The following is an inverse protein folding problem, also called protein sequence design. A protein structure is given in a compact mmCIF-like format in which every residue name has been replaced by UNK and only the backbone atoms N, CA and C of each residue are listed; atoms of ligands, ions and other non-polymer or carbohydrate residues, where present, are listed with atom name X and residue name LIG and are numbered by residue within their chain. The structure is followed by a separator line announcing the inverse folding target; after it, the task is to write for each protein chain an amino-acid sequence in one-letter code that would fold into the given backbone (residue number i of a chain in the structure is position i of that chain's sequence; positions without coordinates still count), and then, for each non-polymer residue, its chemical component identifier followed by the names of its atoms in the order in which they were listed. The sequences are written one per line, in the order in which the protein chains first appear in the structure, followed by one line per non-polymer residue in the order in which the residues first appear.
data_IF_248251113576
#
_entry.id   IF_248251113576
#
_cell.length_a   1.000
_cell.length_b   1.000
_cell.length_c   1.000
_cell.angle_alpha   90.00
_cell.angle_beta   90.00
_cell.angle_gamma   90.00
#
_symmetry.space_group_name_H-M   'P 1'
#
loop_
_entity.id
_entity.type
_entity.pdbx_description
1 polymer ?
#
# COMPACT_ATOMS: atom_id res chain seq x y z
N UNK A 1 -11.13 -32.66 -23.66
CA UNK A 1 -10.05 -32.02 -22.56
C UNK A 1 -10.36 -31.72 -21.48
N UNK A 2 -9.84 -32.72 -20.43
CA UNK A 2 -10.46 -32.39 -19.21
C UNK A 2 -9.41 -31.28 -18.09
N UNK A 3 -9.37 -30.42 -17.94
CA UNK A 3 -9.10 -29.24 -16.67
C UNK A 3 -8.75 -30.40 -15.43
N UNK A 4 -7.44 -30.53 -15.29
CA UNK A 4 -7.37 -31.08 -13.70
C UNK A 4 -6.77 -29.25 -12.98
N UNK A 5 -7.87 -29.08 -12.28
CA UNK A 5 -8.16 -28.48 -11.09
C UNK A 5 -6.80 -28.65 -10.22
N UNK A 6 -5.68 -27.92 -9.41
CA UNK A 6 -4.66 -28.38 -8.44
C UNK A 6 -5.33 -27.82 -6.93
N UNK A 7 -6.12 -28.51 -6.13
CA UNK A 7 -6.33 -27.54 -5.16
C UNK A 7 -5.36 -27.75 -3.90
N UNK A 8 -4.99 -27.59 -3.36
CA UNK A 8 -4.22 -26.96 -2.17
C UNK A 8 -4.97 -26.87 -0.76
N UNK A 9 -5.01 -27.36 -0.33
CA UNK A 9 -5.85 -27.57 1.09
C UNK A 9 -4.71 -27.28 2.60
N UNK A 10 -4.99 -25.88 2.96
CA UNK A 10 -4.41 -25.96 4.37
C UNK A 10 -4.84 -26.52 5.53
N UNK A 11 -4.01 -27.37 6.15
CA UNK A 11 -4.04 -28.20 7.08
C UNK A 11 -4.06 -27.09 8.70
N UNK A 12 -5.22 -26.89 9.08
CA UNK A 12 -4.87 -26.25 10.24
C UNK A 12 -5.21 -26.92 11.68
N UNK A 13 -4.13 -27.44 12.67
CA UNK A 13 -4.01 -28.63 13.41
C UNK A 13 -5.08 -27.50 14.51
N UNK A 14 -5.72 -28.13 15.35
CA UNK A 14 -6.77 -27.64 16.66
C UNK A 14 -6.25 -29.33 17.72
N UNK A 15 -5.24 -28.90 18.56
CA UNK A 15 -5.13 -29.37 19.68
C UNK A 15 -5.88 -30.18 20.75
N UNK A 16 -6.46 -31.17 20.64
CA UNK A 16 -7.24 -31.41 21.84
C UNK A 16 -6.55 -32.12 23.14
N UNK A 17 -6.82 -32.13 24.00
CA UNK A 17 -6.43 -32.09 25.35
C UNK A 17 -6.92 -33.41 26.02
N UNK A 18 -6.61 -34.47 26.61
CA UNK A 18 -6.96 -35.59 26.96
C UNK A 18 -7.21 -35.67 28.50
N UNK A 19 -8.86 -35.37 28.21
CA UNK A 19 -9.27 -35.64 30.24
C UNK A 19 -9.57 -37.10 30.11
N UNK A 20 -8.94 -37.66 30.83
CA UNK A 20 -8.97 -39.09 31.24
C UNK A 20 -10.59 -39.28 32.56
N UNK A 21 -11.59 -39.45 32.05
CA UNK A 21 -12.85 -40.51 33.22
C UNK A 21 -12.85 -42.26 32.67
N UNK A 22 -12.57 -43.05 33.50
CA UNK A 22 -12.33 -44.01 33.59
C UNK A 22 -13.36 -44.51 34.65
N UNK A 23 -14.43 -45.20 33.78
CA UNK A 23 -15.82 -45.96 34.52
C UNK A 23 -16.23 -47.27 33.61
N UNK A 24 -16.14 -48.99 34.22
CA UNK A 24 -17.02 -49.73 34.22
C UNK A 24 -18.04 -49.89 32.51
N UNK A 25 -16.63 -51.13 32.14
CA UNK A 25 -17.05 -52.55 32.18
C UNK A 25 -18.51 -52.71 31.68
N UNK A 26 -18.71 -53.74 30.34
CA UNK A 26 -19.40 -54.76 30.04
C UNK A 26 -19.15 -55.07 28.69
N UNK A 27 -18.29 -56.35 28.75
CA UNK A 27 -18.18 -57.89 27.70
C UNK A 27 -19.55 -57.60 26.71
N UNK A 28 -19.13 -57.77 25.83
CA UNK A 28 -20.03 -57.89 24.27
C UNK A 28 -18.84 -57.90 23.39
N UNK A 29 -18.75 -59.53 22.92
CA UNK A 29 -17.85 -59.70 21.75
C UNK A 29 -18.38 -59.80 20.70
N UNK A 30 -18.07 -58.74 20.17
CA UNK A 30 -18.22 -58.82 18.75
C UNK A 30 -17.21 -58.54 18.00
N UNK A 31 -16.74 -59.26 17.12
CA UNK A 31 -14.99 -59.22 16.07
C UNK A 31 -15.73 -57.43 15.93
N UNK A 32 -14.31 -56.63 15.96
CA UNK A 32 -14.59 -55.29 15.56
C UNK A 32 -14.31 -55.17 14.35
N UNK A 33 -15.37 -55.27 13.19
CA UNK A 33 -15.17 -54.91 11.52
C UNK A 33 -13.71 -53.88 11.72
N UNK A 34 -12.27 -54.61 10.80
CA UNK A 34 -11.56 -53.86 10.60
C UNK A 34 -12.03 -52.64 10.04
N UNK A 35 -11.57 -51.26 10.59
CA UNK A 35 -12.11 -50.20 10.22
C UNK A 35 -11.01 -49.68 9.04
N UNK A 36 -11.57 -50.02 7.49
CA UNK A 36 -10.13 -49.65 6.40
C UNK A 36 -9.25 -48.48 7.25
N UNK A 37 -7.84 -48.99 7.15
CA UNK A 37 -7.47 -47.57 7.52
C UNK A 37 -7.45 -47.14 6.12
N UNK A 38 -7.65 -45.87 5.77
CA UNK A 38 -7.57 -44.87 4.70
C UNK A 38 -5.64 -44.91 4.72
N UNK A 39 -5.05 -45.38 3.94
CA UNK A 39 -3.65 -44.97 3.90
C UNK A 39 -3.72 -43.68 3.14
N UNK A 40 -3.19 -42.73 3.39
CA UNK A 40 -3.25 -41.32 2.79
C UNK A 40 -1.84 -41.31 2.27
N UNK A 41 -2.13 -41.58 0.89
CA UNK A 41 -0.89 -41.34 0.23
C UNK A 41 -0.64 -40.44 0.01
N UNK A 42 0.78 -39.78 0.46
CA UNK A 42 1.38 -38.42 0.67
C UNK A 42 1.92 -38.26 -0.79
N UNK A 43 1.34 -37.19 -0.85
CA UNK A 43 1.37 -36.72 -2.55
C UNK A 43 2.28 -37.15 -3.24
N UNK A 44 3.04 -38.13 -4.17
CA UNK A 44 4.27 -37.51 -4.70
C UNK A 44 4.05 -37.05 -5.70
N UNK A 45 5.16 -35.60 -5.23
CA UNK A 45 4.93 -34.69 -5.94
C UNK A 45 6.03 -34.78 -7.35
N UNK A 46 5.12 -34.83 -8.69
CA UNK A 46 5.76 -34.57 -10.12
C UNK A 46 7.06 -34.47 -10.27
N UNK A 47 7.45 -34.82 -11.03
CA UNK A 47 9.09 -34.52 -11.40
C UNK A 47 8.87 -33.42 -12.24
N UNK A 48 9.64 -32.21 -12.33
CA UNK A 48 9.70 -31.09 -12.85
C UNK A 48 8.79 -29.96 -12.49
N UNK A 49 8.77 -29.47 -11.24
CA UNK A 49 7.82 -28.59 -10.53
C UNK A 49 8.71 -27.43 -10.64
N UNK A 50 8.19 -26.01 -10.90
CA UNK A 50 9.30 -25.02 -11.14
C UNK A 50 8.18 -24.29 -9.76
N UNK A 51 9.29 -24.30 -8.82
CA UNK A 51 9.23 -23.89 -7.35
C UNK A 51 9.94 -22.56 -7.16
N UNK A 52 9.55 -21.88 -7.08
CA UNK A 52 9.85 -20.26 -6.90
C UNK A 52 11.12 -19.91 -7.90
N UNK A 53 10.60 -20.22 -9.41
CA UNK A 53 11.24 -20.55 -10.34
C UNK A 53 12.87 -20.87 -10.80
N UNK A 54 12.95 -22.06 -9.58
CA UNK A 54 13.99 -23.51 -9.59
C UNK A 54 12.86 -24.56 -10.19
N UNK A 55 13.72 -25.72 -11.27
CA UNK A 55 13.78 -26.46 -11.49
C UNK A 55 13.94 -27.63 -10.10
N UNK A 56 12.78 -28.37 -9.49
CA UNK A 56 13.08 -29.40 -8.97
C UNK A 56 13.34 -30.67 -9.32
N UNK A 57 14.44 -31.09 -9.39
CA UNK A 57 14.31 -32.88 -9.95
C UNK A 57 14.25 -33.80 -8.67
N UNK A 58 15.46 -33.77 -8.07
CA UNK A 58 15.34 -34.99 -6.59
C UNK A 58 15.04 -34.31 -5.48
N UNK A 59 14.84 -33.20 -5.07
CA UNK A 59 14.68 -32.77 -3.58
C UNK A 59 13.68 -33.02 -3.26
N UNK A 60 13.50 -33.43 -1.86
CA UNK A 60 12.07 -33.61 -1.35
C UNK A 60 12.05 -32.05 -0.26
N UNK A 61 10.87 -31.42 -0.48
CA UNK A 61 10.53 -29.96 0.14
C UNK A 61 9.60 -30.43 1.19
N UNK A 62 10.23 -29.63 1.86
CA UNK A 62 9.45 -29.08 3.36
C UNK A 62 9.02 -28.03 3.45
N UNK A 63 7.72 -27.98 3.39
CA UNK A 63 7.04 -26.47 4.13
C UNK A 63 6.55 -26.67 5.37
N UNK A 64 7.05 -25.02 5.96
CA UNK A 64 6.69 -24.71 7.74
C UNK A 64 6.69 -23.50 7.53
N UNK A 65 6.28 -22.54 8.80
CA UNK A 65 6.44 -21.41 9.34
C UNK A 65 7.65 -21.16 9.82
N UNK A 66 7.77 -19.85 10.33
CA UNK A 66 9.02 -19.43 10.85
C UNK A 66 7.71 -19.62 12.52
N UNK A 67 8.57 -19.91 13.20
CA UNK A 67 7.97 -20.30 14.74
C UNK A 67 7.92 -19.12 15.64
N UNK A 68 7.68 -18.72 16.98
CA UNK A 68 7.76 -17.62 17.57
C UNK A 68 9.15 -17.92 18.48
N UNK A 69 10.00 -17.13 18.14
CA UNK A 69 11.58 -16.82 18.75
C UNK A 69 12.26 -18.35 18.23
N UNK A 70 11.90 -18.35 16.91
CA UNK A 70 12.49 -19.30 15.64
C UNK A 70 13.83 -18.66 15.00
N UNK A 71 14.90 -19.13 14.79
CA UNK A 71 16.17 -17.94 14.22
C UNK A 71 16.45 -19.30 12.86
N UNK A 72 17.52 -18.60 11.71
CA UNK A 72 18.00 -18.68 10.95
C UNK A 72 18.70 -20.83 11.55
N UNK A 73 19.37 -20.20 12.54
CA UNK A 73 20.14 -21.68 13.00
C UNK A 73 19.08 -22.50 13.30
N UNK A 74 18.02 -22.15 14.09
CA UNK A 74 17.11 -23.20 14.78
C UNK A 74 16.48 -24.39 13.71
N UNK A 75 16.25 -23.58 12.42
CA UNK A 75 15.66 -24.12 11.22
C UNK A 75 16.73 -24.90 10.33
N UNK A 76 17.92 -24.50 10.39
CA UNK A 76 19.55 -25.16 9.40
C UNK A 76 19.61 -26.07 10.08
N UNK A 77 19.91 -25.97 11.78
CA UNK A 77 20.73 -27.27 12.31
C UNK A 77 19.62 -28.34 12.86
N UNK A 78 17.78 -28.02 13.02
CA UNK A 78 17.36 -29.32 12.45
C UNK A 78 17.45 -30.15 11.26
N UNK A 79 18.27 -29.34 9.99
CA UNK A 79 18.44 -30.30 9.02
C UNK A 79 19.93 -30.13 8.43
N UNK A 80 20.68 -30.62 9.62
CA UNK A 80 22.02 -30.67 9.82
C UNK A 80 22.92 -29.87 8.95
N UNK A 81 22.98 -28.70 9.17
CA UNK A 81 23.65 -28.09 8.74
C UNK A 81 24.31 -27.35 9.79
N UNK A 82 25.51 -27.13 10.10
CA UNK A 82 26.75 -26.84 11.32
C UNK A 82 26.75 -25.00 11.25
N UNK A 83 26.85 -24.55 12.42
CA UNK A 83 26.63 -23.53 12.80
C UNK A 83 27.84 -22.66 12.45
N UNK A 84 29.32 -22.89 11.87
CA UNK A 84 30.04 -22.24 10.74
C UNK A 84 29.75 -21.66 9.49
N UNK A 85 28.86 -22.96 9.01
CA UNK A 85 28.14 -22.52 7.80
C UNK A 85 26.77 -21.66 7.95
N UNK A 86 26.26 -21.97 9.09
CA UNK A 86 25.11 -20.68 9.38
C UNK A 86 25.68 -19.62 9.67
N UNK A 87 26.44 -19.27 9.79
CA UNK A 87 27.44 -18.35 10.51
C UNK A 87 27.91 -16.99 8.87
N UNK A 88 28.56 -18.01 7.99
CA UNK A 88 29.02 -17.59 6.96
C UNK A 88 27.51 -17.58 5.74
N UNK A 89 26.71 -18.11 5.80
CA UNK A 89 25.59 -17.60 5.55
C UNK A 89 24.67 -16.54 5.84
N UNK A 90 24.03 -16.41 7.02
CA UNK A 90 24.62 -14.87 7.95
C UNK A 90 24.78 -13.96 7.46
N UNK A 91 26.04 -14.05 7.28
CA UNK A 91 27.42 -12.62 6.73
C UNK A 91 26.81 -12.37 5.39
N UNK A 92 26.66 -13.77 4.57
CA UNK A 92 26.70 -13.56 3.39
C UNK A 92 25.06 -12.59 2.80
N UNK A 93 24.22 -13.13 3.74
CA UNK A 93 22.55 -12.95 3.45
C UNK A 93 22.62 -11.40 3.97
N UNK A 94 23.73 -10.58 5.22
CA UNK A 94 23.24 -9.11 5.83
C UNK A 94 23.29 -8.11 4.39
N UNK A 95 23.84 -8.13 3.17
CA UNK A 95 23.41 -6.90 1.94
C UNK A 95 22.34 -7.65 1.13
N UNK A 96 21.75 -8.83 1.28
CA UNK A 96 20.16 -8.83 0.71
C UNK A 96 19.19 -9.30 1.63
N UNK A 97 19.49 -9.83 3.06
CA UNK A 97 19.04 -9.67 4.12
C UNK A 97 19.19 -10.01 5.04
N UNK A 98 18.73 -9.14 6.33
CA UNK A 98 19.08 -9.52 7.64
C UNK A 98 18.44 -10.28 7.93
N UNK A 99 18.97 -12.00 8.57
CA UNK A 99 17.80 -13.13 9.14
C UNK A 99 17.60 -12.63 10.45
N UNK A 100 18.16 -11.46 10.97
CA UNK A 100 17.08 -10.98 12.03
C UNK A 100 15.57 -10.46 12.08
N UNK A 101 15.26 -10.39 11.02
CA UNK A 101 14.00 -9.59 10.33
C UNK A 101 12.98 -10.49 10.18
N UNK A 102 13.57 -12.31 9.95
CA UNK A 102 13.14 -13.20 9.95
C UNK A 102 11.49 -13.03 10.78
N UNK A 103 10.31 -13.44 10.69
CA UNK A 103 9.23 -12.89 11.07
C UNK A 103 8.39 -14.31 11.76
N UNK A 104 7.88 -14.20 12.77
CA UNK A 104 6.73 -15.22 13.06
C UNK A 104 5.49 -15.18 12.22
N UNK A 105 5.20 -16.60 11.53
CA UNK A 105 4.42 -16.88 10.36
C UNK A 105 4.85 -16.63 8.84
N UNK A 106 5.77 -15.89 8.80
CA UNK A 106 6.03 -16.06 7.95
C UNK A 106 6.80 -17.43 7.24
N UNK A 107 6.07 -17.74 6.38
CA UNK A 107 6.54 -19.23 5.18
C UNK A 107 8.09 -19.81 5.08
N UNK A 108 8.57 -20.55 5.00
CA UNK A 108 9.61 -20.97 4.17
C UNK A 108 9.57 -22.45 3.56
N UNK A 109 10.18 -22.71 2.70
CA UNK A 109 10.27 -24.30 2.63
C UNK A 109 12.12 -24.53 2.37
N UNK A 110 12.38 -25.58 3.13
CA UNK A 110 12.92 -26.31 2.78
C UNK A 110 13.11 -27.26 1.30
N UNK A 111 14.70 -27.61 0.92
CA UNK A 111 14.89 -28.17 -0.17
C UNK A 111 15.94 -29.38 0.55
N UNK A 112 15.65 -30.72 1.01
CA UNK A 112 16.39 -31.52 1.48
C UNK A 112 16.75 -32.63 0.11
N UNK A 113 18.47 -33.04 0.67
CA UNK A 113 19.03 -33.81 0.14
C UNK A 113 18.38 -35.68 -0.06
N UNK A 114 17.61 -35.55 -1.01
CA UNK A 114 16.95 -37.49 -1.04
C UNK A 114 17.92 -38.81 -0.97
N UNK A 115 18.99 -37.96 -1.34
CA UNK A 115 20.29 -39.36 -1.66
C UNK A 115 20.79 -39.69 -0.13
N UNK A 116 21.07 -39.05 0.78
CA UNK A 116 21.57 -39.34 1.94
C UNK A 116 20.89 -39.81 3.00
N UNK A 117 21.25 -40.71 3.84
CA UNK A 117 20.33 -41.04 4.96
C UNK A 117 19.98 -40.45 6.19
N UNK A 118 20.70 -38.96 5.94
CA UNK A 118 20.69 -37.97 6.80
C UNK A 118 19.96 -36.81 6.75
N UNK A 119 19.18 -36.18 6.55
CA UNK A 119 17.98 -35.13 6.40
C UNK A 119 19.03 -33.96 6.00
N UNK A 120 19.81 -33.44 5.26
CA UNK A 120 20.59 -32.46 4.97
C UNK A 120 19.83 -31.02 3.97
N UNK A 121 19.63 -29.85 4.30
CA UNK A 121 19.50 -29.26 3.67
C UNK A 121 20.37 -28.58 2.21
N UNK A 122 19.61 -28.25 1.11
CA UNK A 122 20.37 -28.08 0.05
C UNK A 122 19.97 -27.04 -0.14
N UNK A 123 18.85 -26.04 0.44
CA UNK A 123 18.22 -24.63 0.22
C UNK A 123 17.18 -24.70 1.00
N UNK A 124 17.17 -23.45 1.34
CA UNK A 124 15.96 -23.00 2.57
C UNK A 124 15.59 -21.58 1.98
N UNK A 125 13.87 -21.53 0.99
CA UNK A 125 14.05 -20.50 0.81
C UNK A 125 12.55 -19.71 1.48
N UNK A 126 12.59 -18.81 2.02
CA UNK A 126 11.98 -17.93 3.39
C UNK A 126 11.28 -16.71 2.54
N UNK A 127 9.72 -16.48 2.43
CA UNK A 127 8.72 -15.67 2.26
C UNK A 127 9.30 -14.32 2.85
N UNK A 128 9.62 -13.69 2.51
CA UNK A 128 9.98 -11.65 3.22
C UNK A 128 8.21 -11.03 3.01
N UNK A 129 7.44 -11.72 1.86
CA UNK A 129 6.20 -11.11 1.72
C UNK A 129 5.43 -12.06 0.71
N UNK A 130 4.11 -11.69 0.11
CA UNK A 130 3.47 -12.35 -0.23
C UNK A 130 3.87 -12.14 -2.47
N UNK A 131 4.80 -11.46 -2.50
CA UNK A 131 5.74 -11.08 -3.61
C UNK A 131 7.56 -11.61 -3.54
N UNK A 132 8.29 -11.16 -2.50
CA UNK A 132 9.63 -11.49 -2.50
C UNK A 132 10.10 -12.48 -1.57
N UNK A 133 10.62 -13.26 -1.78
CA UNK A 133 11.35 -14.45 -1.29
C UNK A 133 13.14 -14.33 -1.27
N UNK A 134 13.26 -15.00 0.00
CA UNK A 134 14.99 -15.09 -0.07
C UNK A 134 15.19 -16.59 -0.47
N UNK A 135 16.41 -16.66 -1.58
CA UNK A 135 17.54 -17.85 -1.45
C UNK A 135 18.52 -18.17 -0.69
N UNK A 136 18.37 -19.22 -0.32
CA UNK A 136 19.44 -19.18 0.78
C UNK A 136 19.99 -20.49 -0.14
N UNK A 137 21.07 -20.55 -0.56
CA UNK A 137 21.53 -21.64 -1.37
C UNK A 137 22.88 -22.38 -0.51
N UNK A 138 22.52 -23.73 0.01
CA UNK A 138 23.71 -24.60 0.85
C UNK A 138 24.50 -25.95 0.30
N UNK A 139 24.36 -25.89 -1.31
CA UNK A 139 24.89 -26.82 -1.90
C UNK A 139 26.06 -26.97 -2.24
N UNK A 140 27.06 -26.60 -3.18
CA UNK A 140 28.39 -26.66 -3.81
C UNK A 140 28.88 -25.37 -3.43
N UNK A 141 28.14 -24.11 -3.62
CA UNK A 141 28.47 -22.74 -3.48
C UNK A 141 27.33 -22.13 -2.61
N UNK A 142 27.49 -21.78 -0.93
CA UNK A 142 26.96 -20.98 -0.18
C UNK A 142 26.72 -19.71 -1.07
N UNK A 143 25.67 -19.35 -1.87
CA UNK A 143 24.85 -18.10 -1.75
C UNK A 143 23.44 -17.41 -1.60
N UNK A 144 23.32 -16.46 -1.31
CA UNK A 144 21.89 -15.46 -0.77
C UNK A 144 21.42 -14.72 -2.01
N UNK A 145 20.34 -14.39 -2.20
CA UNK A 145 19.70 -14.06 -3.53
C UNK A 145 18.25 -13.56 -2.71
N UNK A 146 17.65 -12.60 -3.67
CA UNK A 146 16.16 -12.08 -3.30
C UNK A 146 15.68 -12.40 -4.67
N UNK A 147 14.59 -13.24 -4.65
CA UNK A 147 13.39 -13.50 -5.66
C UNK A 147 12.18 -13.09 -5.45
N UNK A 148 11.85 -12.43 -6.50
CA UNK A 148 10.50 -12.38 -6.42
C UNK A 148 9.26 -13.29 -7.36
N UNK A 149 8.28 -13.52 -6.75
CA UNK A 149 7.15 -14.16 -7.39
C UNK A 149 6.91 -13.69 -8.70
N UNK A 150 5.99 -14.23 -9.50
CA UNK A 150 5.48 -13.90 -10.72
C UNK A 150 4.18 -13.05 -10.41
N UNK A 151 4.78 -11.49 -10.79
CA UNK A 151 3.38 -10.44 -10.18
C UNK A 151 2.52 -10.42 -11.22
N UNK A 152 1.24 -11.25 -11.49
CA UNK A 152 0.11 -10.97 -12.51
C UNK A 152 -0.85 -9.23 -12.75
N UNK A 153 -0.77 -8.28 -13.27
CA UNK A 153 -1.55 -7.07 -13.15
C UNK A 153 -2.74 -7.51 -13.88
N UNK A 154 -4.01 -7.16 -13.11
CA UNK A 154 -5.46 -7.65 -13.63
C UNK A 154 -6.15 -6.33 -13.84
N UNK A 155 -6.66 -5.99 -14.80
CA UNK A 155 -7.28 -4.97 -14.80
C UNK A 155 -8.64 -5.29 -14.34
N UNK A 156 -9.46 -4.16 -13.49
CA UNK A 156 -10.66 -4.75 -12.45
C UNK A 156 -11.55 -3.45 -12.64
N UNK A 157 -12.99 -3.47 -12.63
CA UNK A 157 -14.14 -2.42 -12.51
C UNK A 157 -14.72 -2.78 -10.76
N UNK A 158 -14.67 -1.67 -10.71
CA UNK A 158 -15.55 -2.11 -8.96
C UNK A 158 -16.61 -0.97 -8.89
N UNK A 159 -17.54 -1.20 -7.94
CA UNK A 159 -18.72 0.08 -7.94
C UNK A 159 -19.11 -0.30 -6.31
N UNK A 160 -19.76 0.73 -5.63
CA UNK A 160 -20.12 0.48 -4.32
C UNK A 160 -21.43 1.74 -3.75
N UNK A 161 -22.17 1.27 -3.19
CA UNK A 161 -23.05 2.37 -2.14
C UNK A 161 -22.80 2.18 -1.15
N UNK A 162 -22.22 3.07 0.06
CA UNK A 162 -21.57 3.40 0.78
C UNK A 162 -22.84 3.32 1.90
N UNK A 163 -22.63 2.56 3.02
CA UNK A 163 -23.64 2.76 3.58
C UNK A 163 -22.92 2.82 5.54
N UNK A 164 -21.53 2.94 5.82
CA UNK A 164 -20.86 2.87 6.86
C UNK A 164 -19.86 3.86 6.67
N UNK A 165 -18.92 3.71 5.53
CA UNK A 165 -17.51 3.55 5.29
C UNK A 165 -17.08 2.85 4.03
N UNK A 166 -16.16 3.87 3.63
CA UNK A 166 -15.80 2.95 2.07
C UNK A 166 -15.01 1.82 2.46
N UNK A 167 -13.98 1.61 3.47
CA UNK A 167 -13.58 0.66 3.83
C UNK A 167 -14.43 -0.90 3.86
N UNK A 168 -15.44 -0.62 4.50
CA UNK A 168 -16.50 -1.49 5.09
C UNK A 168 -16.94 -1.96 3.74
N UNK A 169 -17.60 -1.09 2.53
CA UNK A 169 -18.37 -1.31 1.53
C UNK A 169 -17.13 -2.07 0.48
N UNK A 170 -16.00 -1.92 0.58
CA UNK A 170 -15.11 -2.45 -0.48
C UNK A 170 -14.84 -3.98 0.21
N UNK A 171 -15.06 -4.52 1.51
CA UNK A 171 -14.99 -5.69 2.04
C UNK A 171 -15.88 -6.40 2.11
N UNK A 172 -17.14 -5.65 2.36
CA UNK A 172 -18.56 -6.46 1.97
C UNK A 172 -18.83 -6.59 0.40
N UNK A 173 -18.33 -5.69 -0.38
CA UNK A 173 -18.45 -6.39 -1.46
C UNK A 173 -17.08 -6.76 -2.70
N UNK A 174 -16.28 -7.78 -1.54
CA UNK A 174 -15.53 -8.25 -1.84
C UNK A 174 -14.19 -7.67 -3.17
N UNK A 175 -14.07 -6.24 -2.91
CA UNK A 175 -12.92 -5.65 -3.17
C UNK A 175 -11.91 -5.09 -2.35
N UNK A 176 -10.89 -5.34 -2.99
CA UNK A 176 -9.36 -4.94 -1.67
C UNK A 176 -9.65 -3.53 -1.55
N UNK A 177 -9.84 -4.19 0.17
CA UNK A 177 -10.04 -2.21 0.77
C UNK A 177 -8.77 -1.38 1.04
N UNK A 178 -7.88 -1.75 0.55
CA UNK A 178 -6.44 -0.87 0.08
C UNK A 178 -7.07 0.10 -1.29
N UNK A 179 -7.96 -0.48 -1.85
CA UNK A 179 -8.48 0.91 -2.78
C UNK A 179 -9.12 1.85 -1.85
N UNK A 180 -9.80 1.72 -1.15
CA UNK A 180 -10.33 3.27 -0.25
C UNK A 180 -9.71 4.34 0.12
N UNK A 181 -8.05 3.53 0.64
CA UNK A 181 -7.05 4.49 0.88
C UNK A 181 -6.84 5.36 -0.41
N UNK A 182 -6.77 4.75 -1.58
CA UNK A 182 -6.11 5.26 -2.23
C UNK A 182 -7.00 6.31 -3.66
N UNK A 183 -8.88 5.71 -3.20
CA UNK A 183 -9.40 6.83 -3.40
C UNK A 183 -9.58 8.05 -2.75
N UNK A 184 -9.30 8.09 -1.54
CA UNK A 184 -9.30 8.96 -0.08
C UNK A 184 -7.80 9.76 -0.63
N UNK A 185 -7.18 9.37 -1.28
CA UNK A 185 -5.84 10.16 -1.84
C UNK A 185 -6.58 11.18 -2.75
N UNK A 186 -7.10 10.34 -3.87
CA UNK A 186 -7.55 11.34 -5.45
C UNK A 186 -8.60 12.33 -4.46
N UNK A 187 -9.02 11.99 -3.56
CA UNK A 187 -10.21 13.33 -3.88
C UNK A 187 -10.41 13.77 -2.55
N UNK A 188 -8.94 13.84 -1.16
CA UNK A 188 -8.30 14.40 -0.24
C UNK A 188 -8.78 16.15 -0.10
N UNK A 189 -9.18 16.60 -1.49
CA UNK A 189 -9.20 17.90 -1.72
C UNK A 189 -10.81 18.44 -1.47
N UNK A 190 -11.54 17.03 -2.76
CA UNK A 190 -12.95 17.29 -2.77
C UNK A 190 -14.35 16.61 -2.25
N UNK A 191 -13.35 16.09 -1.31
CA UNK A 191 -14.61 15.39 -0.48
C UNK A 191 -13.96 14.85 0.98
N UNK A 192 -14.72 15.34 2.39
CA UNK A 192 -14.65 15.09 3.07
C UNK A 192 -14.93 13.63 3.84
N UNK A 193 -13.76 13.05 3.51
CA UNK A 193 -13.80 11.29 4.21
C UNK A 193 -14.28 11.19 5.42
N UNK A 194 -13.99 12.01 5.99
CA UNK A 194 -14.81 11.80 7.43
C UNK A 194 -16.31 12.20 7.48
N UNK A 195 -16.80 12.85 6.75
CA UNK A 195 -18.27 13.03 6.40
C UNK A 195 -19.48 12.91 5.73
N UNK A 196 -18.37 11.32 4.84
CA UNK A 196 -18.94 10.35 3.85
C UNK A 196 -20.50 10.00 4.39
N UNK A 197 -21.35 10.26 4.08
CA UNK A 197 -23.03 10.39 4.15
C UNK A 197 -23.40 8.63 3.74
N UNK A 198 -24.65 8.00 4.26
CA UNK A 198 -25.10 7.05 3.67
C UNK A 198 -25.43 7.36 2.34
N UNK A 199 -25.47 6.39 1.32
CA UNK A 199 -25.85 6.92 -0.31
C UNK A 199 -25.25 7.45 -0.70
N UNK A 200 -24.05 8.05 -0.47
CA UNK A 200 -22.77 7.87 -1.32
C UNK A 200 -22.09 6.99 -2.13
N UNK A 201 -21.54 6.82 -3.34
CA UNK A 201 -21.54 6.23 -4.25
C UNK A 201 -19.91 6.15 -4.96
N UNK A 202 -19.82 5.56 -5.57
CA UNK A 202 -18.35 5.52 -6.19
C UNK A 202 -18.29 4.15 -7.43
N UNK A 203 -17.39 4.33 -8.61
CA UNK A 203 -17.24 3.37 -9.78
C UNK A 203 -16.14 3.47 -9.85
N UNK A 204 -15.45 2.92 -10.16
CA UNK A 204 -13.61 2.86 -10.18
C UNK A 204 -13.08 1.63 -11.35
N UNK A 205 -12.16 2.37 -12.02
CA UNK A 205 -11.51 1.63 -13.19
C UNK A 205 -9.96 1.55 -12.77
N UNK A 206 -9.60 -0.06 -12.47
CA UNK A 206 -8.19 0.13 -12.02
C UNK A 206 -7.54 -1.20 -12.23
N UNK A 207 -6.73 -1.47 -12.14
CA UNK A 207 -5.52 -2.50 -11.66
C UNK A 207 -5.20 -3.11 -10.86
N UNK A 208 -4.80 -4.19 -10.11
CA UNK A 208 -4.82 -5.19 -9.38
C UNK A 208 -3.55 -6.32 -9.65
N UNK A 209 -2.54 -6.18 -8.67
CA UNK A 209 -1.39 -7.28 -8.62
C UNK A 209 -1.86 -8.06 -8.04
N UNK A 210 -1.67 -9.17 -8.41
CA UNK A 210 -1.81 -10.61 -8.12
C UNK A 210 -0.89 -11.86 -7.76
N UNK A 211 -0.73 -12.53 -7.20
CA UNK A 211 0.00 -13.40 -6.73
C UNK A 211 -0.52 -14.50 -6.41
N UNK A 212 -0.02 -15.52 -7.06
CA UNK A 212 -0.43 -16.96 -6.94
C UNK A 212 -2.56 -16.64 -6.29
N UNK A 213 -3.14 -16.02 -7.12
CA UNK A 213 -4.49 -16.18 -7.13
C UNK A 213 -4.90 -14.77 -5.73
N UNK A 214 -4.07 -14.57 -5.27
CA UNK A 214 -4.02 -13.03 -4.09
C UNK A 214 -3.85 -11.91 -3.83
N UNK A 215 -4.64 -11.09 -4.20
CA UNK A 215 -4.42 -9.67 -4.34
C UNK A 215 -2.66 -9.01 -3.33
N UNK A 216 -1.54 -8.77 -3.92
CA UNK A 216 -1.08 -7.99 -2.87
C UNK A 216 -0.57 -6.70 -3.08
N UNK A 217 -1.53 -5.87 -3.84
CA UNK A 217 -1.65 -4.68 -3.75
C UNK A 217 -2.72 -3.97 -4.83
N UNK A 218 -3.39 -2.62 -5.03
CA UNK A 218 -3.97 -1.62 -5.79
C UNK A 218 -2.78 -1.65 -6.78
N UNK A 219 -2.86 -1.34 -8.33
CA UNK A 219 -2.22 -0.72 -9.05
C UNK A 219 -3.03 0.43 -9.19
N UNK A 220 -2.55 0.86 -10.25
CA UNK A 220 -3.16 2.13 -11.23
C UNK A 220 -4.21 2.39 -11.20
N UNK A 221 -4.86 3.52 -10.82
CA UNK A 221 -6.78 3.53 -10.67
C UNK A 221 -6.50 4.13 -12.10
N UNK A 222 -6.88 3.91 -13.10
CA UNK A 222 -7.78 5.09 -14.86
C UNK A 222 -8.44 5.67 -14.63
N UNK A 223 -9.87 5.39 -13.79
CA UNK A 223 -10.78 6.15 -13.95
C UNK A 223 -11.40 6.08 -13.18
N UNK A 224 -12.24 6.48 -12.18
CA UNK A 224 -12.97 7.38 -10.89
C UNK A 224 -14.21 7.62 -10.88
N UNK A 225 -15.05 7.40 -10.78
CA UNK A 225 -16.61 8.52 -10.36
C UNK A 225 -17.04 8.37 -8.75
N UNK A 226 -16.84 9.50 -8.27
CA UNK A 226 -17.62 9.31 -6.72
C UNK A 226 -18.57 10.62 -6.11
N UNK A 227 -19.45 9.94 -6.20
CA UNK A 227 -20.46 10.74 -5.72
C UNK A 227 -20.96 11.12 -4.16
N UNK A 228 -20.74 12.16 -4.09
CA UNK A 228 -20.65 13.20 -3.10
C UNK A 228 -21.76 14.08 -2.72
N UNK A 229 -22.69 13.83 -1.75
CA UNK A 229 -23.67 14.56 -1.37
C UNK A 229 -24.69 14.79 -2.89
N UNK A 230 -24.88 13.85 -3.97
CA UNK A 230 -25.87 14.34 -5.04
C UNK A 230 -24.58 15.07 -6.14
N UNK A 231 -23.56 15.18 -5.92
CA UNK A 231 -22.75 16.00 -6.51
C UNK A 231 -21.66 14.46 -7.08
N UNK A 232 -21.16 14.30 -8.54
CA UNK A 232 -20.54 13.48 -9.50
C UNK A 232 -19.21 14.51 -9.99
N UNK A 233 -18.73 13.67 -8.90
CA UNK A 233 -16.80 14.23 -9.29
C UNK A 233 -16.40 12.95 -10.10
N UNK A 234 -15.80 12.90 -11.15
CA UNK A 234 -14.98 12.43 -12.24
C UNK A 234 -13.49 12.41 -12.10
N UNK A 235 -12.87 11.67 -12.18
CA UNK A 235 -11.08 11.69 -12.17
C UNK A 235 -10.52 10.32 -13.31
N UNK A 236 -9.82 11.04 -13.98
CA UNK A 236 -9.31 10.28 -14.89
C UNK A 236 -7.72 10.77 -14.78
N UNK A 237 -6.93 9.37 -14.49
CA UNK A 237 -5.66 9.47 -14.70
C UNK A 237 -5.08 10.09 -15.90
N UNK A 238 -3.49 10.71 -15.53
CA UNK A 238 -3.21 11.12 -16.66
C UNK A 238 -1.75 11.72 -16.28
N UNK A 239 -0.30 11.06 -17.26
CA UNK A 239 0.72 11.32 -16.97
C UNK A 239 1.33 12.30 -18.13
N UNK A 240 1.92 13.33 -17.32
CA UNK A 240 2.49 14.59 -18.35
C UNK A 240 3.40 14.28 -19.47
N UNK A 241 4.76 13.83 -17.93
CA UNK A 241 5.94 12.95 -18.75
C UNK A 241 6.53 11.63 -17.65
N UNK A 242 7.45 11.25 -18.17
CA UNK A 242 7.89 9.74 -17.42
C UNK A 242 8.50 10.53 -16.36
N UNK A 243 8.86 11.57 -15.80
CA UNK A 243 9.61 12.29 -14.93
C UNK A 243 8.48 12.28 -13.82
N UNK A 244 7.27 13.01 -14.06
CA UNK A 244 6.55 13.60 -13.31
C UNK A 244 5.17 12.40 -13.13
N UNK A 245 5.02 11.99 -11.64
CA UNK A 245 3.98 10.70 -11.24
C UNK A 245 2.56 11.37 -11.73
N UNK A 246 2.21 10.63 -12.48
CA UNK A 246 0.85 11.14 -13.11
C UNK A 246 -0.06 11.42 -12.06
N UNK A 247 -1.35 12.68 -12.20
CA UNK A 247 -2.08 12.96 -11.73
C UNK A 247 -3.77 13.06 -12.18
N UNK A 248 -4.55 13.07 -11.30
CA UNK A 248 -6.14 12.62 -11.88
C UNK A 248 -6.78 14.37 -12.50
N UNK A 249 -7.47 14.22 -13.44
CA UNK A 249 -8.04 15.72 -13.80
C UNK A 249 -9.63 15.22 -14.36
N UNK A 250 -10.41 16.19 -14.18
CA UNK A 250 -11.85 16.27 -14.36
C UNK A 250 -12.06 16.67 -16.07
N UNK A 251 -13.10 16.08 -16.20
CA UNK A 251 -13.40 15.87 -17.82
C UNK A 251 -12.94 17.58 -18.90
N UNK A 252 -12.88 18.70 -17.95
CA UNK A 252 -12.54 19.97 -18.20
C UNK A 252 -10.85 20.11 -18.65
N UNK A 253 -10.20 19.08 -17.90
CA UNK A 253 -8.87 18.98 -17.21
C UNK A 253 -8.40 19.75 -16.46
N UNK A 254 -9.17 20.07 -15.03
CA UNK A 254 -8.48 20.98 -14.22
C UNK A 254 -7.84 19.54 -13.51
N UNK A 255 -6.65 20.31 -12.40
CA UNK A 255 -6.53 19.02 -11.30
C UNK A 255 -7.05 18.62 -10.08
N UNK A 256 -8.04 17.42 -9.69
CA UNK A 256 -8.38 17.09 -8.38
C UNK A 256 -7.47 17.39 -7.48
N UNK A 257 -6.28 17.26 -7.82
CA UNK A 257 -5.30 18.10 -6.71
C UNK A 257 -5.39 19.40 -6.07
N UNK A 258 -5.18 19.89 -5.36
CA UNK A 258 -5.01 21.60 -4.50
C UNK A 258 -3.54 21.31 -5.21
N UNK A 259 -3.52 23.15 -5.54
CA UNK A 259 -2.15 23.18 -5.51
C UNK A 259 -1.58 23.46 -3.92
N UNK A 260 -2.01 23.17 -2.79
CA UNK A 260 -1.34 22.39 -1.52
C UNK A 260 -2.15 21.80 -0.32
N UNK A 261 -1.56 20.97 -0.26
CA UNK A 261 -1.65 19.66 0.99
C UNK A 261 -2.66 20.12 2.18
N UNK A 262 -3.25 19.92 3.08
CA UNK A 262 -4.14 20.73 4.19
C UNK A 262 -3.19 20.78 5.32
N UNK A 263 -2.69 19.72 5.59
CA UNK A 263 -1.51 19.60 6.61
C UNK A 263 -0.28 19.42 5.91
N UNK A 264 0.58 19.26 6.88
CA UNK A 264 2.56 19.13 6.19
C UNK A 264 2.80 17.95 7.15
N UNK A 265 1.77 16.82 7.67
CA UNK A 265 1.90 15.78 8.33
C UNK A 265 0.66 14.67 8.50
N UNK A 266 1.37 13.43 8.30
CA UNK A 266 -0.11 12.67 8.28
C UNK A 266 -0.53 12.24 9.88
N UNK A 267 -1.75 11.92 9.77
CA UNK A 267 -1.81 11.73 11.46
C UNK A 267 -1.57 12.28 12.49
N UNK A 268 -1.92 13.89 12.17
CA UNK A 268 -1.76 14.75 13.21
C UNK A 268 -2.95 15.11 13.48
N UNK A 269 -2.39 16.28 14.82
CA UNK A 269 -3.70 16.85 15.20
C UNK A 269 -3.34 18.03 15.49
N UNK A 270 -4.67 19.44 14.77
CA UNK A 270 -3.92 20.95 15.07
C UNK A 270 -4.23 20.78 16.42
N UNK A 271 -3.28 21.48 17.36
CA UNK A 271 -2.54 21.47 18.43
C UNK A 271 -2.74 22.81 18.92
N UNK A 272 -3.20 24.12 17.90
CA UNK A 272 -3.12 25.24 17.53
C UNK A 272 -3.86 26.05 16.14
N UNK A 273 -4.66 26.48 16.05
CA UNK A 273 -4.58 27.43 14.35
C UNK A 273 -3.97 28.97 14.60
N UNK A 274 -4.14 29.37 13.19
CA UNK A 274 -3.90 30.56 12.88
C UNK A 274 -4.32 31.58 13.92
N UNK A 275 -4.15 32.69 14.63
CA UNK A 275 -4.65 33.57 15.11
C UNK A 275 -3.99 35.12 15.61
N UNK A 276 -4.80 35.84 15.46
CA UNK A 276 -4.49 37.66 15.30
C UNK A 276 -4.15 37.36 16.74
N UNK A 277 -4.67 36.85 17.62
CA UNK A 277 -4.39 36.89 19.42
C UNK A 277 -5.09 36.22 20.09
N UNK A 278 -3.74 35.17 20.41
CA UNK A 278 -3.48 34.19 21.44
C UNK A 278 -3.10 34.41 22.75
N UNK A 279 -3.30 33.58 23.47
CA UNK A 279 -2.28 33.59 25.19
C UNK A 279 -0.77 32.76 24.28
N UNK A 280 0.81 33.20 24.49
CA UNK A 280 1.49 32.32 24.65
C UNK A 280 1.76 31.99 25.48
N UNK A 281 2.45 30.53 25.74
CA UNK A 281 2.06 30.13 26.85
C UNK A 281 3.98 30.24 27.07
N UNK A 282 4.44 29.95 26.65
CA UNK A 282 6.11 30.44 26.80
C UNK A 282 6.08 31.29 26.98
N UNK A 283 5.95 32.43 26.45
CA UNK A 283 6.21 34.19 26.89
C UNK A 283 5.44 34.65 27.86
N UNK A 284 4.04 34.26 28.30
CA UNK A 284 2.87 34.41 28.97
C UNK A 284 2.38 36.20 28.62
N UNK A 285 1.72 35.83 27.48
CA UNK A 285 1.21 37.42 27.03
C UNK A 285 0.59 36.76 25.88
N UNK A 286 -0.30 38.25 25.52
CA UNK A 286 -1.21 37.38 24.11
C UNK A 286 -0.42 38.22 23.03
N UNK A 287 -0.19 37.45 22.02
CA UNK A 287 0.34 37.43 20.69
C UNK A 287 0.03 37.04 19.60
N UNK A 288 0.36 37.66 18.32
CA UNK A 288 -0.87 36.52 17.34
C UNK A 288 0.34 35.64 16.93
N UNK A 289 -0.87 34.10 16.53
CA UNK A 289 0.51 33.32 16.17
C UNK A 289 0.01 32.85 14.85
N UNK A 290 0.82 33.58 13.97
CA UNK A 290 0.93 33.47 12.83
C UNK A 290 1.05 32.51 11.89
N UNK A 291 0.34 31.08 12.82
CA UNK A 291 0.77 29.52 11.67
C UNK A 291 -0.47 28.69 12.57
N UNK A 292 -0.02 27.45 12.11
CA UNK A 292 -0.78 26.58 12.68
C UNK A 292 0.39 25.38 12.96
N UNK A 293 -0.05 24.77 14.71
CA UNK A 293 0.91 24.31 14.80
C UNK A 293 0.09 22.38 14.75
N UNK A 294 1.12 21.67 14.02
CA UNK A 294 0.63 20.27 14.21
C UNK A 294 1.08 19.22 15.06
N UNK A 295 0.49 18.93 16.01
CA UNK A 295 1.27 18.36 17.13
C UNK A 295 1.38 16.88 16.82
N UNK A 296 2.64 16.17 16.28
CA UNK A 296 3.11 14.82 16.01
C UNK A 296 4.22 14.76 16.79
N UNK A 297 4.75 13.12 17.04
CA UNK A 297 5.49 12.65 17.80
C UNK A 297 7.06 13.29 17.19
N UNK A 298 8.08 13.39 17.89
CA UNK A 298 9.61 13.80 17.18
C UNK A 298 10.05 13.17 16.62
N UNK A 299 10.14 13.40 15.07
CA UNK A 299 10.89 12.36 14.33
C UNK A 299 9.91 12.27 13.10
N UNK A 300 8.58 12.46 13.24
CA UNK A 300 7.22 12.73 11.99
C UNK A 300 7.93 13.04 11.14
N UNK A 301 8.01 12.41 9.71
CA UNK A 301 8.39 13.01 8.93
C UNK A 301 7.38 14.24 8.28
N UNK A 302 8.06 15.28 7.41
CA UNK A 302 7.09 16.69 7.29
C UNK A 302 7.57 16.69 6.04
N UNK A 303 6.24 17.32 5.34
CA UNK A 303 6.00 16.94 3.92
C UNK A 303 5.77 18.56 3.21
N UNK A 304 6.48 18.97 2.02
CA UNK A 304 6.11 20.06 1.66
C UNK A 304 4.28 19.98 0.67
N UNK A 305 3.92 20.99 1.60
CA UNK A 305 2.07 20.97 1.15
C UNK A 305 2.31 21.02 -0.51
N UNK A 306 3.07 21.86 -1.67
CA UNK A 306 2.75 22.22 -2.80
C UNK A 306 4.23 22.14 -3.46
N UNK A 307 4.26 22.01 -4.39
CA UNK A 307 4.99 21.84 -5.69
C UNK A 307 6.10 23.09 -5.17
N UNK A 308 7.54 23.41 -5.54
CA UNK A 308 8.22 24.32 -5.89
C UNK A 308 9.71 24.22 -5.31
N UNK A 309 9.98 25.99 -4.77
CA UNK A 309 11.52 25.88 -4.90
C UNK A 309 12.09 25.96 -2.90
N UNK A 310 12.92 25.42 -3.08
CA UNK A 310 13.35 25.83 -1.59
C UNK A 310 13.93 26.77 -1.79
N UNK A 311 13.44 28.20 -0.60
CA UNK A 311 13.98 29.11 -0.95
C UNK A 311 15.31 29.71 0.47
N UNK A 312 14.66 28.51 1.80
CA UNK A 312 15.47 28.56 2.66
C UNK A 312 15.56 27.44 3.56
N UNK A 313 16.37 26.60 3.77
CA UNK A 313 17.53 25.68 4.72
C UNK A 313 17.73 25.93 5.79
N UNK A 314 17.48 26.33 6.92
CA UNK A 314 18.60 26.66 7.64
C UNK A 314 17.82 27.06 9.42
N UNK A 315 18.77 27.19 10.24
CA UNK A 315 18.79 27.66 11.83
C UNK A 315 18.22 29.02 11.89
N UNK A 316 17.22 29.07 12.93
CA UNK A 316 17.24 30.08 13.36
C UNK A 316 16.49 30.41 15.06
N UNK A 317 17.29 31.01 15.87
CA UNK A 317 16.81 31.55 17.11
C UNK A 317 15.68 30.74 17.46
N UNK A 318 14.42 31.92 17.04
CA UNK A 318 13.08 31.36 17.28
C UNK A 318 12.44 30.36 16.93
N UNK A 319 12.55 30.18 15.30
CA UNK A 319 12.06 29.49 14.32
C UNK A 319 12.75 27.57 14.46
N UNK A 320 13.97 27.83 15.00
CA UNK A 320 14.50 26.49 14.97
C UNK A 320 15.21 25.98 13.87
N UNK A 321 15.03 25.18 13.40
CA UNK A 321 15.60 24.62 12.19
C UNK A 321 14.16 24.32 11.43
N UNK A 322 14.18 25.58 10.24
CA UNK A 322 12.97 25.40 9.79
C UNK A 322 13.33 25.01 8.07
N UNK A 323 12.54 25.25 6.78
CA UNK A 323 12.48 25.43 5.57
C UNK A 323 10.75 26.02 4.87
N UNK A 324 11.57 26.94 4.40
CA UNK A 324 11.04 28.23 3.28
C UNK A 324 10.36 27.17 1.92
N UNK A 325 9.71 26.77 1.53
CA UNK A 325 9.59 26.65 0.11
C UNK A 325 8.48 28.27 -0.71
N UNK A 326 9.10 28.55 -1.93
CA UNK A 326 8.52 29.40 -2.42
C UNK A 326 7.99 28.67 -3.65
N UNK A 327 6.56 28.80 -3.89
CA UNK A 327 5.63 27.88 -4.60
C UNK A 327 5.91 28.64 -6.28
N UNK A 328 5.40 29.66 -5.81
CA UNK A 328 5.29 30.92 -7.31
C UNK A 328 5.31 32.57 -6.84
N UNK A 329 4.99 33.24 -7.31
CA UNK A 329 5.12 34.65 -7.02
C UNK A 329 4.11 35.03 -5.68
N UNK A 330 3.22 34.50 -5.59
CA UNK A 330 1.60 35.02 -4.86
C UNK A 330 2.43 33.95 -3.55
N UNK A 331 2.48 32.83 -3.31
CA UNK A 331 2.65 31.77 -2.29
C UNK A 331 3.78 31.64 -2.14
N UNK A 332 3.66 31.00 -0.83
CA UNK A 332 5.27 30.42 0.06
C UNK A 332 4.57 29.67 1.35
N UNK A 333 5.49 28.71 1.87
CA UNK A 333 5.41 27.82 2.45
C UNK A 333 6.77 27.90 3.83
N UNK A 334 6.48 27.66 5.07
CA UNK A 334 7.37 27.70 6.68
C UNK A 334 6.92 26.68 7.16
N UNK A 335 8.09 25.85 7.29
CA UNK A 335 7.90 24.81 8.26
C UNK A 335 8.60 25.00 9.23
N UNK A 336 8.35 24.73 10.38
CA UNK A 336 9.57 25.44 11.44
C UNK A 336 9.77 24.22 12.46
N UNK A 337 10.51 24.40 13.70
CA UNK A 337 10.83 23.57 14.70
C UNK A 337 11.51 22.06 14.66
N UNK A 338 11.86 21.87 12.94
CA UNK A 338 12.09 20.63 12.49
C UNK A 338 13.41 19.83 13.81
N UNK A 339 13.23 18.77 13.83
CA UNK A 339 14.41 17.82 14.77
C UNK A 339 15.82 17.79 13.76
N UNK A 340 15.56 17.83 12.62
CA UNK A 340 16.19 17.46 11.50
C UNK A 340 15.62 18.04 9.24
N UNK A 341 16.92 18.73 9.21
CA UNK A 341 16.22 18.98 7.64
C UNK A 341 16.57 17.62 6.67
N UNK A 342 15.79 17.55 5.64
CA UNK A 342 15.85 16.01 5.30
C UNK A 342 17.58 15.94 4.49
N UNK A 343 17.52 14.74 3.74
CA UNK A 343 19.01 14.91 2.82
C UNK A 343 18.59 15.48 1.97
N UNK A 344 19.41 16.20 0.92
CA UNK A 344 19.55 17.29 -0.39
C UNK A 344 18.38 18.48 0.06
N UNK A 345 17.92 18.50 1.04
CA UNK A 345 17.21 19.62 1.28
C UNK A 345 17.78 20.90 1.48
N UNK A 346 18.16 21.99 0.54
CA UNK A 346 18.51 23.21 0.79
C UNK A 346 18.31 24.53 -0.39
N UNK A 347 19.03 25.65 -0.44
CA UNK A 347 17.76 27.03 -1.35
C UNK A 347 18.66 26.26 -2.46
N UNK A 348 17.12 26.69 -3.88
CA UNK A 348 17.36 25.94 -5.08
C UNK A 348 16.96 24.67 -5.20
N UNK A 349 16.85 23.81 -4.56
CA UNK A 349 16.11 22.90 -4.98
C UNK A 349 14.64 22.78 -4.69
N UNK A 350 14.29 22.08 -6.15
CA UNK A 350 12.96 22.03 -6.70
C UNK A 350 12.17 20.77 -5.80
N UNK A 351 10.94 21.01 -5.24
CA UNK A 351 10.68 19.66 -4.26
C UNK A 351 8.74 19.68 -4.81
N UNK A 352 8.38 18.46 -4.67
CA UNK A 352 7.34 18.12 -4.95
C UNK A 352 6.29 18.23 -3.65
N UNK A 353 5.08 18.07 -4.31
CA UNK A 353 3.85 18.32 -3.25
C UNK A 353 4.02 16.79 -2.27
N UNK A 354 4.22 16.55 -1.10
CA UNK A 354 3.91 15.79 -0.28
C UNK A 354 5.52 14.71 -0.16
N UNK A 355 6.62 15.25 -0.75
CA UNK A 355 7.97 15.03 -0.69
C UNK A 355 8.68 15.37 0.40
N UNK A 356 9.36 14.66 1.43
CA UNK A 356 9.77 14.88 2.85
C UNK A 356 10.78 16.17 3.02
N UNK A 357 10.59 17.04 3.32
CA UNK A 357 11.16 18.16 3.79
C UNK A 357 12.10 17.91 5.37
N UNK A 358 11.66 17.45 5.99
CA UNK A 358 12.32 17.65 7.02
C UNK A 358 11.95 16.03 8.28
N UNK A 359 11.98 17.07 9.23
CA UNK A 359 11.27 15.49 10.35
C UNK A 359 10.87 16.85 11.59
N UNK A 360 9.69 16.36 12.25
CA UNK A 360 9.35 16.55 13.91
C UNK A 360 10.06 16.63 14.95
N UNK A 361 10.59 18.08 15.23
CA UNK A 361 11.44 18.27 16.74
C UNK A 361 10.50 19.14 17.39
N UNK A 362 11.69 19.92 18.28
CA UNK A 362 11.02 20.93 19.58
C UNK A 362 12.24 21.63 19.04
N UNK A 363 12.96 22.16 18.22
CA UNK A 363 13.88 23.63 18.33
C UNK A 363 13.48 24.55 17.89
N UNK A 364 13.96 25.37 18.80
CA UNK A 364 14.03 27.08 18.55
C UNK A 364 13.25 26.92 19.92
N UNK A 365 11.57 28.19 19.48
CA UNK A 365 11.18 28.45 20.48
C UNK A 365 9.68 27.71 20.61
N UNK A 366 10.24 26.32 21.26
CA UNK A 366 9.06 25.43 20.99
C UNK A 366 8.85 25.08 22.24
N UNK A 367 7.56 24.48 22.73
CA UNK A 367 6.99 23.85 24.26
C UNK A 367 6.79 22.24 24.06
N UNK A 368 7.07 21.58 23.18
CA UNK A 368 6.79 19.79 22.46
C UNK A 368 7.19 19.62 21.23
N UNK A 369 7.22 18.66 20.90
CA UNK A 369 7.27 18.31 19.45
C UNK A 369 5.82 18.50 18.79
N UNK A 370 6.61 19.59 17.29
CA UNK A 370 4.77 19.77 16.45
C UNK A 370 6.11 20.41 15.28
N UNK A 371 4.90 20.53 14.22
CA UNK A 371 5.73 21.49 13.38
C UNK A 371 4.76 22.93 13.45
N UNK A 372 5.36 23.96 13.37
CA UNK A 372 4.43 25.25 13.28
C UNK A 372 4.13 25.51 12.01
N UNK A 373 3.74 25.39 10.83
CA UNK A 373 3.07 25.77 9.83
C UNK A 373 2.47 27.32 9.24
N UNK A 374 3.64 27.83 8.39
CA UNK A 374 3.18 29.09 7.95
C UNK A 374 2.81 29.21 6.68
N UNK A 375 1.45 29.49 6.09
CA UNK A 375 1.31 29.81 5.01
C UNK A 375 1.18 31.49 4.73
N UNK A 376 2.16 32.07 3.73
CA UNK A 376 2.02 33.19 3.19
C UNK A 376 1.74 33.17 1.72
N UNK A 377 0.32 34.41 1.61
CA UNK A 377 0.04 34.95 0.96
C UNK A 377 0.39 36.60 0.30
N UNK A 378 1.25 36.79 -1.01
CA UNK A 378 1.79 38.24 -1.21
C UNK A 378 2.93 38.91 -0.20
N UNK A 379 3.50 37.88 0.02
CA UNK A 379 4.80 38.35 1.43
C UNK A 379 4.12 38.45 2.99
N UNK A 380 2.67 38.00 2.47
CA UNK A 380 1.94 38.28 4.43
C UNK A 380 1.55 36.81 4.55
N UNK A 381 1.54 36.60 6.37
CA UNK A 381 1.06 34.93 6.73
C UNK A 381 -0.49 35.83 6.90
N UNK A 382 -1.16 33.95 6.47
CA UNK A 382 -2.41 34.01 6.40
C UNK A 382 -2.95 33.22 6.69
N UNK A 383 -4.23 32.76 7.50
CA UNK A 383 -4.69 31.64 7.93
C UNK A 383 -5.09 30.67 6.46
N UNK A 384 -4.11 29.36 6.23
CA UNK A 384 -4.35 29.09 5.18
C UNK A 384 -6.01 28.26 5.16
N UNK A 385 -6.62 28.25 6.32
CA UNK A 385 -8.35 26.94 5.92
C UNK A 385 -9.23 28.50 5.82
N UNK A 386 -8.61 29.29 5.63
CA UNK A 386 -9.48 30.94 5.03
C UNK A 386 -9.62 30.82 3.82
N UNK A 387 -8.37 30.41 3.53
CA UNK A 387 -7.58 30.78 1.86
C UNK A 387 -8.71 30.31 0.78
N UNK A 388 -9.12 31.07 -0.29
CA UNK A 388 -9.75 30.05 -1.60
C UNK A 388 -8.35 29.88 -2.11
N UNK A 389 -7.90 28.75 -2.01
CA UNK A 389 -6.70 27.68 -2.81
C UNK A 389 -6.69 27.38 -3.93
N UNK A 390 -6.05 27.83 -5.18
CA UNK A 390 -6.10 27.70 -6.49
C UNK A 390 -6.25 26.04 -6.43
N UNK A 391 -6.72 25.48 -7.57
CA UNK A 391 -6.32 24.11 -7.97
C UNK A 391 -4.79 23.86 -8.50
N UNK A 392 -4.31 22.59 -8.56
CA UNK A 392 -3.27 22.27 -8.90
C UNK A 392 -3.03 23.02 -10.46
N UNK A 393 -2.18 23.26 -11.35
CA UNK A 393 -2.34 23.46 -13.01
C UNK A 393 -3.32 22.14 -13.66
N UNK A 394 -3.98 22.73 -14.59
CA UNK A 394 -4.43 22.57 -15.62
C UNK A 394 -3.92 21.32 -16.59
N UNK A 395 -4.37 20.83 -17.32
CA UNK A 395 -3.87 20.25 -18.45
C UNK A 395 -4.31 21.75 -19.40
N UNK A 396 -2.89 21.70 -20.36
CA UNK A 396 -3.44 22.92 -21.59
C UNK A 396 -2.07 22.68 -22.35
N UNK A 397 -2.98 22.87 -23.89
CA UNK A 397 -1.87 22.63 -25.27
C UNK A 397 -2.49 21.14 -24.95
N UNK A 398 -0.96 20.84 -26.16
CA UNK A 398 -1.13 19.20 -26.40
C UNK A 398 -1.52 18.37 -25.58
N UNK A 399 -1.29 18.21 -24.25
CA UNK A 399 -1.79 17.60 -22.99
C UNK A 399 -2.73 17.70 -23.09
N UNK A 400 -3.69 18.65 -23.32
CA UNK A 400 -5.19 18.49 -22.78
C UNK A 400 -6.05 18.11 -24.14
N UNK A 401 -4.86 18.71 -25.19
CA UNK A 401 -5.66 17.96 -26.42
C UNK A 401 -5.77 16.34 -26.83
N UNK A 402 -4.75 15.60 -26.13
CA UNK A 402 -4.62 14.13 -25.89
C UNK A 402 -5.31 13.69 -24.62
N UNK A 403 -5.34 14.51 -23.88
CA UNK A 403 -6.19 13.81 -22.87
C UNK A 403 -8.18 13.52 -23.15
N UNK A 404 -7.78 14.94 -23.91
CA UNK A 404 -9.75 14.79 -24.82
C UNK A 404 -9.73 13.45 -25.66
N UNK A 405 -8.45 13.32 -26.15
CA UNK A 405 -8.59 11.90 -27.02
C UNK A 405 -8.87 10.69 -26.27
N UNK A 406 -8.90 10.43 -24.97
CA UNK A 406 -8.69 9.11 -24.58
C UNK A 406 -10.38 9.22 -23.37
N UNK A 407 -9.53 10.24 -22.52
CA UNK A 407 -10.79 10.16 -21.38
C UNK A 407 -12.28 9.99 -22.17
N UNK A 408 -13.04 10.63 -23.01
CA UNK A 408 -14.78 10.10 -23.04
C UNK A 408 -14.94 8.79 -23.28
N UNK A 409 -14.04 7.47 -23.64
CA UNK A 409 -13.76 6.32 -23.55
C UNK A 409 -13.94 5.66 -22.08
N UNK A 410 -13.09 6.16 -21.75
CA UNK A 410 -12.56 5.94 -19.96
C UNK A 410 -14.14 6.44 -19.40
N UNK A 411 -14.79 7.50 -19.63
CA UNK A 411 -15.75 8.07 -19.06
C UNK A 411 -17.25 6.92 -19.24
N UNK A 412 -17.06 6.63 -20.44
CA UNK A 412 -18.53 5.82 -20.85
C UNK A 412 -18.18 4.27 -20.18
N UNK A 413 -16.85 3.66 -20.05
CA UNK A 413 -16.69 2.33 -19.34
C UNK A 413 -17.19 2.52 -17.85
N UNK A 414 -17.10 4.11 -17.04
CA UNK A 414 -17.24 4.22 -15.68
C UNK A 414 -18.75 4.08 -15.92
N UNK A 415 -19.60 5.09 -16.52
CA UNK A 415 -21.01 4.71 -16.60
C UNK A 415 -21.77 3.98 -16.89
N UNK A 416 -21.30 2.82 -17.32
CA UNK A 416 -21.65 1.40 -17.75
C UNK A 416 -21.42 0.65 -16.54
N UNK A 417 -20.81 1.01 -15.43
CA UNK A 417 -20.88 -0.17 -14.74
C UNK A 417 -21.78 0.51 -13.66
N UNK A 418 -22.47 -0.69 -13.20
CA UNK A 418 -23.71 -0.44 -12.55
C UNK A 418 -23.24 -1.00 -11.24
N UNK A 419 -24.66 -0.07 -10.00
CA UNK A 419 -24.40 -0.42 -9.08
C UNK A 419 -24.83 -2.05 -8.18
N UNK A 420 -24.16 -1.99 -7.24
CA UNK A 420 -24.70 -3.29 -6.67
C UNK A 420 -26.15 -3.29 -5.95
N UNK A 421 -26.86 -4.29 -6.56
CA UNK A 421 -28.60 -4.05 -7.07
C UNK A 421 -29.16 -3.18 -7.64
N UNK A 422 -28.70 -2.74 -8.68
CA UNK A 422 -29.29 -2.10 -10.12
C UNK A 422 -29.78 -3.01 -11.10
N UNK A 423 -29.49 -4.38 -10.87
CA UNK A 423 -30.36 -5.58 -11.74
C UNK A 423 -31.72 -5.20 -11.80
N UNK A 424 -32.39 -4.59 -13.10
CA UNK A 424 -33.43 -5.05 -13.72
C UNK A 424 -33.70 -4.01 -14.68
N UNK A 425 -32.74 -2.99 -15.15
CA UNK A 425 -33.39 -2.22 -16.45
C UNK A 425 -32.44 -2.37 -17.76
N UNK A 426 -32.24 -3.61 -17.87
CA UNK A 426 -31.23 -3.90 -19.46
C UNK A 426 -32.02 -2.63 -20.57
N UNK A 427 -31.32 -1.85 -20.48
CA UNK A 427 -32.37 -0.99 -22.26
C UNK A 427 -31.29 -1.87 -23.06
N UNK A 428 -32.59 -1.94 -24.57
CA UNK A 428 -32.17 -3.23 -25.21
C UNK A 428 -30.83 -2.56 -26.29
N UNK A 429 -30.23 -3.44 -26.43
CA UNK A 429 -28.81 -3.36 -27.45
C UNK A 429 -29.82 -3.76 -28.81
N UNK A 430 -29.82 -2.84 -29.40
CA UNK A 430 -29.97 -2.87 -31.22
C UNK A 430 -29.17 -3.94 -31.70
N UNK A 431 -29.28 -4.79 -31.83
CA UNK A 431 -28.41 -5.76 -32.66
C UNK A 431 -28.15 -4.56 -34.27
N UNK A 432 -27.35 -4.36 -34.62
CA UNK A 432 -26.72 -4.23 -36.07
C UNK A 432 -27.05 -5.64 -36.62
N UNK A 433 -27.81 -5.47 -37.60
CA UNK A 433 -27.87 -6.67 -38.57
C UNK A 433 -26.72 -6.19 -39.75
N UNK A 434 -26.15 -7.13 -40.29
CA UNK A 434 -25.46 -7.30 -41.16
C UNK A 434 -25.83 -7.49 -42.21
N UNK A 435 -25.83 -6.51 -43.18
CA UNK A 435 -26.03 -6.53 -44.55
C UNK A 435 -24.79 -7.14 -45.29
N UNK A 436 -24.99 -8.74 -45.82
CA UNK A 436 -24.66 -8.88 -46.96
C UNK A 436 -25.89 -9.26 -47.79
N UNK A 437 -25.86 -8.40 -49.02
CA UNK A 437 -26.20 -8.89 -50.19
C UNK A 437 -26.47 -7.79 -51.17
N UNK A 438 -25.43 -7.89 -52.49
CA UNK A 438 -26.06 -7.63 -53.89
C UNK A 438 -25.73 -6.78 -54.20
N UNK A 439 -24.66 -6.84 -55.51
CA UNK A 439 -25.25 -5.59 -56.89
C UNK A 439 -23.50 -5.06 -57.31
N UNK A 440 -22.46 -5.23 -57.69
CA UNK A 440 -22.14 -5.35 -58.82
C UNK A 440 -21.05 -6.65 -59.17
#
# INVERSE_FOLDING_TARGET
MKLKLILITLLSFIGLTTATLYLGDQDNDEPLSAVPILEIEEPILDKGIQLYGMEIDTAEVVFSEVRRNQFLSDILTAYNIDYTTIEKLATIAKPVFDVRKMREGNPYCILVDSDDSIPRAKCLIYEENKVNYIVFNLDDTVSVYRGQKEVTILGKEASGVIQTSLYETMTANKINPDLALRLSEIYAWTVDFYRIQKGDRFKVVYTEKMVEGESVGIGEITAVLFNHMGKDLYGFYYEKDSIHAGDYFEPDGKSLRKAFLQAPVKYSRISSRYSGRRFHPVQKRYKAHLGTDYAAPHGTPIYATADGVISEATYRRYNGRYVKVRHNGTYSTQYLHMSKIAKNIRPGVFVKQGEIIGYVGSTGLATGPHVCYRFWKNGQQVDPYKQDIPDADPLGGEDLEYFHSFYPELKRQLDEISYPGEHDVKKPIALLQNSENAFQ
#
